data_IF_634364659099
#
_entry.id   IF_634364659099
#
_cell.length_a   1.000
_cell.length_b   1.000
_cell.length_c   1.000
_cell.angle_alpha   90.00
_cell.angle_beta   90.00
_cell.angle_gamma   90.00
#
_symmetry.space_group_name_H-M   'P 1'
#
loop_
_entity.id
_entity.type
_entity.pdbx_description
1 polymer ?
#
# COMPACT_ATOMS: atom_id res chain seq x y z
N UNK A 1 30.60 -17.11 -4.96
CA UNK A 1 29.19 -17.19 -4.90
C UNK A 1 28.18 -15.93 -5.34
N UNK A 2 28.95 -14.90 -4.86
CA UNK A 2 27.99 -13.95 -5.93
C UNK A 2 27.57 -13.62 -6.93
N UNK A 3 28.87 -13.67 -8.04
CA UNK A 3 28.84 -13.89 -9.23
C UNK A 3 27.89 -14.66 -9.69
N UNK A 4 27.72 -16.05 -9.45
CA UNK A 4 27.00 -17.08 -9.96
C UNK A 4 25.61 -16.80 -9.78
N UNK A 5 25.15 -15.94 -8.68
CA UNK A 5 23.39 -15.29 -8.28
C UNK A 5 23.03 -14.29 -8.82
N UNK A 6 24.32 -13.27 -9.29
CA UNK A 6 24.13 -12.51 -10.28
C UNK A 6 23.96 -12.73 -11.42
N UNK A 7 24.50 -13.95 -11.87
CA UNK A 7 23.85 -13.93 -13.54
C UNK A 7 23.33 -14.77 -13.56
N UNK A 8 22.84 -15.93 -12.93
CA UNK A 8 21.53 -16.29 -12.24
C UNK A 8 20.55 -15.79 -12.89
N UNK A 9 20.58 -14.51 -11.59
CA UNK A 9 19.02 -13.74 -11.60
C UNK A 9 19.12 -13.04 -12.80
N UNK A 10 20.12 -12.39 -13.71
CA UNK A 10 20.05 -11.95 -14.79
C UNK A 10 19.52 -12.74 -15.97
N UNK A 11 19.80 -13.87 -15.79
CA UNK A 11 19.49 -15.02 -16.97
C UNK A 11 17.94 -15.26 -16.50
N UNK A 12 17.29 -15.03 -15.10
CA UNK A 12 16.03 -15.13 -15.03
C UNK A 12 15.44 -13.83 -15.35
N UNK A 13 15.79 -12.76 -16.00
CA UNK A 13 15.29 -11.62 -15.92
C UNK A 13 15.19 -11.31 -17.76
N UNK A 14 16.15 -12.20 -18.64
CA UNK A 14 16.50 -12.41 -19.84
C UNK A 14 15.74 -13.21 -20.69
N UNK A 15 15.00 -14.15 -19.52
CA UNK A 15 14.13 -15.18 -20.07
C UNK A 15 12.81 -15.58 -20.16
N UNK A 16 12.12 -14.26 -19.15
CA UNK A 16 10.80 -13.55 -18.76
C UNK A 16 10.53 -12.91 -20.08
N UNK A 17 9.52 -13.10 -21.13
CA UNK A 17 9.04 -12.60 -22.31
C UNK A 17 8.38 -11.62 -21.47
N UNK A 18 7.60 -11.93 -20.78
CA UNK A 18 6.59 -11.25 -19.78
C UNK A 18 6.22 -11.43 -18.57
N UNK A 19 6.56 -10.38 -17.93
CA UNK A 19 6.34 -10.68 -16.41
C UNK A 19 4.67 -10.67 -15.99
N UNK A 20 4.12 -11.90 -15.59
CA UNK A 20 3.07 -12.14 -15.00
C UNK A 20 2.50 -11.24 -13.70
N UNK A 21 2.02 -10.15 -13.75
CA UNK A 21 1.86 -9.32 -12.07
C UNK A 21 0.42 -9.66 -11.57
N UNK A 22 -0.05 -10.42 -12.30
CA UNK A 22 -1.35 -10.88 -11.29
C UNK A 22 -0.88 -12.54 -10.79
N UNK A 23 -0.48 -13.32 -11.84
CA UNK A 23 -0.04 -14.71 -11.01
C UNK A 23 0.81 -14.49 -9.60
N UNK A 24 1.56 -13.28 -9.67
CA UNK A 24 2.94 -12.78 -8.52
C UNK A 24 1.16 -12.48 -7.28
N UNK A 25 0.67 -11.74 -7.58
CA UNK A 25 -0.10 -11.14 -6.83
C UNK A 25 -0.87 -12.62 -6.23
N UNK A 26 -1.61 -13.10 -6.77
CA UNK A 26 -2.50 -14.53 -6.59
C UNK A 26 -1.44 -15.71 -5.86
N UNK A 27 0.14 -15.88 -6.21
CA UNK A 27 0.91 -16.69 -5.25
C UNK A 27 0.99 -15.92 -3.82
N UNK A 28 0.94 -14.83 -3.90
CA UNK A 28 1.57 -13.45 -2.69
C UNK A 28 0.24 -13.65 -1.44
N UNK A 29 -1.07 -13.16 -2.31
CA UNK A 29 -2.40 -13.69 -1.86
C UNK A 29 -2.58 -15.30 -1.14
N UNK A 30 -2.01 -16.48 -1.98
CA UNK A 30 -2.36 -17.70 -1.05
C UNK A 30 -1.05 -18.05 -0.20
N UNK A 31 0.08 -17.39 -0.47
CA UNK A 31 1.20 -17.63 0.57
C UNK A 31 1.12 -16.61 2.13
N UNK A 32 0.13 -15.76 2.06
CA UNK A 32 0.03 -14.92 3.04
C UNK A 32 -1.28 -15.30 3.30
N UNK A 33 -2.29 -16.15 2.97
CA UNK A 33 -3.28 -16.61 3.29
C UNK A 33 -4.72 -15.23 3.38
N UNK A 34 -4.58 -13.88 2.21
CA UNK A 34 -5.01 -12.89 2.32
C UNK A 34 -5.93 -13.44 1.59
N UNK A 35 -7.54 -12.61 1.78
CA UNK A 35 -8.19 -12.29 1.21
C UNK A 35 -8.91 -10.79 0.84
N UNK A 36 -8.43 -10.89 -0.91
CA UNK A 36 -8.65 -9.49 -1.35
C UNK A 36 -10.45 -9.72 -2.07
N UNK A 37 -11.04 -8.69 -2.13
CA UNK A 37 -12.30 -8.54 -3.17
C UNK A 37 -11.92 -8.14 -3.87
N UNK A 38 -12.58 -9.21 -5.38
CA UNK A 38 -12.43 -8.69 -6.57
C UNK A 38 -12.67 -7.40 -7.13
N UNK A 39 -11.69 -6.77 -7.54
CA UNK A 39 -11.91 -5.38 -8.05
C UNK A 39 -13.51 -5.24 -8.66
N UNK A 40 -13.56 -5.62 -9.67
CA UNK A 40 -14.95 -6.93 -10.59
C UNK A 40 -15.80 -6.81 -9.91
N UNK A 41 -16.20 -7.58 -8.54
CA UNK A 41 -17.37 -8.04 -7.84
C UNK A 41 -17.64 -7.53 -7.24
N UNK A 42 -18.92 -7.15 -6.90
CA UNK A 42 -19.92 -6.31 -5.91
C UNK A 42 -19.77 -6.55 -4.80
N UNK A 43 -20.47 -5.77 -3.70
CA UNK A 43 -20.43 -5.51 -2.61
C UNK A 43 -20.71 -7.36 -2.44
N UNK A 44 -19.85 -8.12 -2.12
CA UNK A 44 -19.63 -9.25 -1.53
C UNK A 44 -19.88 -9.99 0.35
N UNK A 45 -21.08 -10.45 0.21
CA UNK A 45 -21.33 -10.69 1.26
C UNK A 45 -20.61 -11.54 2.70
N UNK A 46 -19.92 -11.63 3.55
CA UNK A 46 -19.56 -12.02 4.48
C UNK A 46 -18.63 -12.27 4.76
N UNK A 47 -16.93 -11.73 3.82
CA UNK A 47 -15.72 -11.90 4.65
C UNK A 47 -15.29 -10.59 5.43
N UNK A 48 -14.68 -10.73 6.37
CA UNK A 48 -13.81 -10.24 6.81
C UNK A 48 -12.50 -9.27 6.39
N UNK A 49 -12.67 -8.32 5.32
CA UNK A 49 -11.91 -7.56 4.85
C UNK A 49 -10.84 -6.83 5.68
N UNK A 50 -9.65 -6.74 5.66
CA UNK A 50 -8.25 -6.11 6.39
C UNK A 50 -7.35 -5.38 5.94
N UNK A 51 -7.97 -4.11 5.49
CA UNK A 51 -6.69 -3.02 4.64
C UNK A 51 -5.74 -2.78 5.11
N UNK A 52 -5.74 -3.04 6.32
CA UNK A 52 -4.10 -2.86 7.28
C UNK A 52 -3.15 -3.46 7.12
N UNK A 53 -4.12 -5.01 7.39
CA UNK A 53 -3.24 -6.16 7.15
C UNK A 53 -2.82 -6.63 5.26
N UNK A 54 -3.77 -5.74 4.54
CA UNK A 54 -3.55 -6.24 3.18
C UNK A 54 -2.42 -5.36 2.67
N UNK A 55 -2.28 -4.09 2.94
CA UNK A 55 -1.26 -2.84 2.99
C UNK A 55 0.30 -3.18 3.56
N UNK A 56 0.03 -3.90 4.64
CA UNK A 56 1.45 -4.30 5.60
C UNK A 56 2.13 -5.08 4.18
N UNK A 57 1.15 -6.47 4.00
CA UNK A 57 1.65 -7.52 3.35
C UNK A 57 2.08 -6.73 1.86
N UNK A 58 1.25 -5.87 1.01
CA UNK A 58 1.58 -5.66 -0.21
C UNK A 58 2.78 -4.82 -0.07
N UNK A 59 3.35 -3.86 1.03
CA UNK A 59 4.64 -3.49 1.03
C UNK A 59 5.68 -4.55 1.38
N UNK A 60 5.52 -5.70 2.30
CA UNK A 60 6.78 -6.53 1.94
C UNK A 60 6.76 -7.18 0.67
N UNK A 61 6.09 -7.24 0.18
CA UNK A 61 6.19 -7.72 -1.39
C UNK A 61 6.34 -6.43 -2.18
N UNK A 62 7.03 -5.66 -2.04
CA UNK A 62 7.76 -4.15 -2.80
C UNK A 62 6.38 -3.61 -3.53
N UNK A 63 5.18 -3.93 -3.45
CA UNK A 63 3.90 -3.16 -3.45
C UNK A 63 3.86 -1.99 -2.61
N UNK A 64 4.78 -1.19 -2.98
CA UNK A 64 4.86 0.23 -2.02
C UNK A 64 4.56 1.37 -2.51
N UNK A 65 4.19 2.77 -1.94
CA UNK A 65 3.47 3.95 -2.23
C UNK A 65 2.28 4.37 -2.21
N UNK A 66 1.33 3.43 -2.00
CA UNK A 66 -0.33 3.42 -1.51
C UNK A 66 -0.47 3.83 -0.18
N UNK A 67 -1.43 5.20 -0.10
CA UNK A 67 -1.32 5.88 1.24
C UNK A 67 -0.53 6.12 2.41
N UNK A 68 0.93 5.91 2.40
CA UNK A 68 1.99 6.00 3.04
C UNK A 68 3.33 5.78 2.53
N UNK A 69 4.15 6.23 2.69
CA UNK A 69 5.68 5.96 2.48
C UNK A 69 6.15 5.33 3.76
N UNK A 70 7.01 4.12 3.72
CA UNK A 70 7.57 3.84 5.00
C UNK A 70 9.72 3.57 3.91
N UNK A 71 10.02 3.91 4.71
CA UNK A 71 11.52 3.70 4.75
C UNK A 71 12.53 3.24 5.80
N UNK A 72 13.62 2.65 5.64
CA UNK A 72 14.73 2.36 6.53
C UNK A 72 15.89 3.34 6.34
N UNK A 73 16.02 4.80 7.54
CA UNK A 73 16.99 5.62 6.97
C UNK A 73 17.71 5.54 7.99
N UNK A 74 19.36 6.30 8.42
CA UNK A 74 20.07 6.76 8.88
C UNK A 74 19.09 7.68 9.97
N UNK A 75 19.43 7.22 11.38
CA UNK A 75 19.33 8.46 12.22
C UNK A 75 19.76 9.67 11.98
N UNK A 76 19.39 10.95 12.22
CA UNK A 76 19.88 12.37 11.87
C UNK A 76 20.67 12.66 13.33
N UNK A 77 20.35 12.37 14.31
CA UNK A 77 21.41 11.98 15.30
C UNK A 77 22.56 11.07 15.83
N UNK A 78 22.19 10.08 15.03
CA UNK A 78 23.54 9.03 14.84
C UNK A 78 23.58 8.20 13.61
N UNK A 79 24.13 8.61 12.86
CA UNK A 79 24.13 8.10 11.27
C UNK A 79 24.70 6.21 11.48
N UNK A 80 25.04 5.55 12.90
CA UNK A 80 25.23 4.53 12.85
C UNK A 80 24.25 3.77 12.69
N UNK A 81 23.01 4.28 13.46
CA UNK A 81 21.94 3.62 13.41
C UNK A 81 21.24 3.47 12.49
N UNK A 82 19.99 2.97 12.37
CA UNK A 82 18.75 3.30 11.62
C UNK A 82 17.33 3.32 12.15
N UNK A 83 16.69 3.43 11.54
CA UNK A 83 15.21 3.98 12.00
C UNK A 83 14.22 3.78 11.00
N UNK A 84 12.71 3.40 11.48
CA UNK A 84 11.79 3.78 10.35
C UNK A 84 11.59 5.25 10.44
N UNK A 85 11.47 5.89 8.82
CA UNK A 85 10.33 7.02 8.90
C UNK A 85 9.40 6.64 8.25
N UNK A 86 8.04 7.28 7.98
CA UNK A 86 6.69 7.55 7.88
C UNK A 86 6.63 8.40 7.22
N UNK A 87 5.89 8.89 5.93
CA UNK A 87 6.02 9.80 5.37
C UNK A 87 4.50 9.76 4.53
N UNK A 88 3.93 10.59 4.03
CA UNK A 88 2.65 10.90 2.64
C UNK A 88 3.64 10.13 1.44
N UNK A 89 3.19 9.76 0.72
CA UNK A 89 3.95 9.33 -0.69
C UNK A 89 4.76 10.18 -1.66
N UNK A 90 5.57 10.23 -1.94
CA UNK A 90 6.02 11.07 -2.36
C UNK A 90 5.51 11.28 -3.49
N UNK A 91 4.91 12.37 -4.22
CA UNK A 91 4.69 12.94 -5.32
C UNK A 91 5.38 12.52 -6.59
N UNK A 92 4.76 11.84 -7.87
CA UNK A 92 5.34 11.50 -8.57
C UNK A 92 6.42 10.40 -9.07
N UNK A 93 6.86 9.45 -7.50
CA UNK A 93 7.16 8.68 -7.30
C UNK A 93 6.60 7.79 -6.59
N UNK A 94 5.64 7.83 -5.80
CA UNK A 94 4.35 7.05 -5.68
C UNK A 94 3.03 6.68 -5.78
N UNK A 95 1.78 7.12 -4.85
CA UNK A 95 0.58 7.47 -5.70
C UNK A 95 0.52 7.48 -6.97
N UNK A 96 -0.09 7.02 -7.72
CA UNK A 96 -0.21 7.41 -9.56
C UNK A 96 -1.69 7.04 -9.51
N UNK A 97 -2.70 8.16 -9.83
CA UNK A 97 -4.58 7.71 -10.13
C UNK A 97 -4.26 7.11 -11.47
N UNK A 98 -4.96 6.16 -11.11
CA UNK A 98 -5.54 5.40 -12.63
C UNK A 98 -6.43 6.13 -13.78
N UNK A 99 -5.78 5.77 -15.39
CA UNK A 99 -6.48 6.68 -15.73
C UNK A 99 -7.74 5.72 -16.17
N UNK A 100 -8.74 5.89 -16.81
CA UNK A 100 -9.50 5.38 -17.24
C UNK A 100 -9.41 4.44 -18.41
N UNK A 101 -8.51 4.52 -19.40
CA UNK A 101 -7.72 3.53 -20.27
C UNK A 101 -6.79 2.21 -19.57
N UNK A 102 -5.94 2.88 -18.19
CA UNK A 102 -5.51 1.73 -17.47
C UNK A 102 -6.61 0.68 -16.61
N UNK A 103 -7.79 1.43 -16.01
CA UNK A 103 -8.82 0.27 -15.62
C UNK A 103 -9.36 -0.23 -16.81
N UNK A 104 -9.30 0.02 -18.13
CA UNK A 104 -10.00 -0.36 -18.86
C UNK A 104 -9.39 -1.69 -19.32
N UNK A 105 -7.81 -1.81 -19.57
CA UNK A 105 -6.80 -2.21 -19.89
C UNK A 105 -6.88 -3.49 -19.17
N UNK A 106 -6.98 -3.04 -17.88
CA UNK A 106 -6.61 -4.32 -16.59
C UNK A 106 -8.21 -5.54 -16.41
N UNK A 107 -9.33 -4.23 -17.09
CA UNK A 107 -10.35 -5.16 -16.80
C UNK A 107 -10.32 -6.56 -18.10
N UNK A 108 -9.94 -6.07 -19.46
CA UNK A 108 -9.42 -6.69 -20.62
C UNK A 108 -8.59 -7.95 -20.17
N UNK A 109 -7.73 -7.49 -19.77
CA UNK A 109 -6.41 -8.41 -18.96
C UNK A 109 -7.10 -9.94 -18.26
N UNK A 110 -7.99 -9.36 -17.44
CA UNK A 110 -8.60 -10.04 -16.65
C UNK A 110 -9.88 -10.67 -17.28
N UNK A 111 -10.32 -10.59 -18.51
CA UNK A 111 -11.01 -11.45 -18.98
C UNK A 111 -12.40 -11.34 -18.64
N UNK A 112 -12.71 -10.23 -18.18
CA UNK A 112 -14.04 -10.00 -17.19
C UNK A 112 -14.92 -9.37 -18.53
N UNK A 113 -16.13 -9.92 -18.32
CA UNK A 113 -17.48 -9.51 -19.48
C UNK A 113 -17.44 -7.95 -18.88
N UNK A 114 -17.08 -7.22 -19.39
CA UNK A 114 -17.30 -5.61 -19.19
C UNK A 114 -18.83 -5.26 -19.50
N UNK A 115 -20.07 -5.41 -18.72
CA UNK A 115 -20.88 -4.31 -18.83
C UNK A 115 -20.61 -3.04 -18.75
N UNK A 116 -20.38 -1.95 -19.99
CA UNK A 116 -20.26 -0.56 -19.67
C UNK A 116 -20.85 0.19 -18.89
N UNK A 117 -22.08 0.11 -17.81
CA UNK A 117 -23.05 0.27 -16.71
C UNK A 117 -22.24 0.07 -15.31
N UNK A 118 -21.36 -0.91 -15.49
CA UNK A 118 -20.66 -1.44 -14.43
C UNK A 118 -18.96 -1.39 -14.23
N UNK A 119 -18.95 -0.90 -15.54
CA UNK A 119 -17.16 -0.04 -16.01
C UNK A 119 -17.29 1.26 -15.36
N UNK A 120 -18.24 2.19 -15.67
CA UNK A 120 -18.85 3.76 -15.70
C UNK A 120 -19.14 3.72 -14.18
N UNK A 121 -19.61 2.98 -12.95
CA UNK A 121 -19.73 3.11 -11.84
C UNK A 121 -18.40 2.69 -11.36
N UNK A 122 -17.68 1.86 -11.54
CA UNK A 122 -16.41 1.64 -11.17
C UNK A 122 -15.70 2.44 -10.99
N UNK A 123 -15.26 3.07 -12.44
CA UNK A 123 -14.70 4.51 -12.71
C UNK A 123 -14.82 5.58 -11.90
N UNK A 124 -15.91 5.71 -11.88
CA UNK A 124 -16.23 6.84 -10.75
C UNK A 124 -16.23 6.41 -9.40
N UNK A 125 -16.26 5.51 -9.01
CA UNK A 125 -16.03 5.27 -7.44
C UNK A 125 -14.67 5.40 -7.44
N UNK A 126 -13.75 4.96 -8.46
CA UNK A 126 -12.33 5.13 -8.03
C UNK A 126 -11.82 6.79 -8.32
N UNK A 127 -12.21 6.80 -9.23
CA UNK A 127 -11.89 8.62 -9.40
C UNK A 127 -12.11 9.23 -8.36
N UNK A 128 -13.24 9.23 -7.79
CA UNK A 128 -13.63 9.98 -6.81
C UNK A 128 -12.77 9.91 -5.46
N UNK A 129 -12.74 8.44 -5.66
CA UNK A 129 -11.41 8.22 -3.94
C UNK A 129 -10.17 8.44 -4.40
N UNK A 130 -9.54 8.58 -5.67
CA UNK A 130 -7.96 9.35 -6.18
C UNK A 130 -8.42 10.27 -6.10
N UNK A 131 -9.24 11.39 -6.12
CA UNK A 131 -9.02 12.79 -6.26
C UNK A 131 -8.50 13.19 -4.57
N UNK A 132 -9.69 12.60 -3.95
CA UNK A 132 -9.65 12.82 -2.46
C UNK A 132 -8.30 12.28 -1.98
N UNK A 133 -7.88 11.56 -2.33
CA UNK A 133 -6.35 11.03 -2.21
C UNK A 133 -5.26 12.17 -2.55
N UNK A 134 -5.71 12.67 -3.72
CA UNK A 134 -4.82 13.61 -4.10
C UNK A 134 -5.01 14.78 -3.67
N UNK A 135 -6.08 15.31 -3.03
CA UNK A 135 -6.30 16.61 -2.42
C UNK A 135 -5.91 16.05 -1.13
N UNK A 136 -5.26 15.23 -0.28
CA UNK A 136 -4.43 15.08 0.86
C UNK A 136 -2.99 15.10 0.62
N UNK A 137 -2.47 15.05 -0.83
CA UNK A 137 -1.07 15.55 -1.06
C UNK A 137 -0.66 16.94 -1.07
N UNK A 138 -1.50 17.91 -0.64
CA UNK A 138 -1.75 19.04 -0.88
C UNK A 138 -1.21 19.56 0.06
N UNK A 139 -1.46 18.65 1.55
CA UNK A 139 -1.30 19.02 3.00
C UNK A 139 0.18 19.28 3.27
N UNK A 140 0.68 20.65 3.58
CA UNK A 140 1.71 20.82 3.85
C UNK A 140 2.09 20.13 5.36
N UNK A 141 3.67 19.79 5.85
CA UNK A 141 4.13 19.45 6.48
C UNK A 141 4.64 20.81 7.35
N UNK A 142 3.82 21.51 8.34
CA UNK A 142 4.25 22.88 9.31
C UNK A 142 5.15 22.19 10.73
N UNK A 143 4.79 20.59 11.16
CA UNK A 143 5.35 20.81 12.10
C UNK A 143 6.93 19.39 12.02
N UNK A 144 6.73 18.97 10.58
CA UNK A 144 8.11 18.71 9.92
C UNK A 144 8.18 17.19 11.01
N UNK A 145 9.46 16.47 10.72
CA UNK A 145 9.64 15.26 11.36
C UNK A 145 9.82 15.07 12.99
N UNK A 146 8.55 13.90 13.84
CA UNK A 146 8.83 13.89 14.68
C UNK A 146 9.25 12.65 15.05
N UNK A 147 10.11 12.58 16.39
CA UNK A 147 10.63 11.25 16.87
C UNK A 147 9.42 11.16 17.80
N UNK A 148 9.10 9.47 17.54
CA UNK A 148 7.85 8.64 18.38
C UNK A 148 8.02 7.73 18.68
N UNK A 149 7.55 7.49 20.05
CA UNK A 149 8.11 6.09 20.09
C UNK A 149 6.35 5.31 19.67
N UNK A 150 7.08 3.82 19.78
CA UNK A 150 5.39 2.73 19.12
C UNK A 150 4.63 2.88 20.04
N UNK A 151 4.35 2.76 21.38
CA UNK A 151 3.19 3.16 22.32
C UNK A 151 2.47 4.64 22.71
N UNK A 152 3.42 5.76 21.68
CA UNK A 152 2.97 7.20 21.34
C UNK A 152 2.20 7.44 20.07
N UNK A 153 2.28 6.60 19.13
CA UNK A 153 2.18 6.54 18.15
C UNK A 153 0.30 6.91 17.81
N UNK A 154 0.28 7.75 16.70
CA UNK A 154 -0.56 8.98 16.91
C UNK A 154 -1.92 8.11 15.59
N UNK A 155 -1.85 7.25 15.47
CA UNK A 155 -2.99 6.44 14.60
C UNK A 155 -2.85 4.73 15.46
N UNK A 156 -3.45 4.02 15.84
CA UNK A 156 -3.64 2.53 16.25
C UNK A 156 -3.77 1.92 15.11
N UNK A 157 -3.91 2.00 13.62
CA UNK A 157 -3.63 1.34 12.97
C UNK A 157 -2.12 1.64 12.32
N UNK A 158 -1.33 2.18 12.71
CA UNK A 158 -0.16 2.38 12.22
C UNK A 158 1.27 1.46 12.66
N UNK A 159 0.78 0.89 14.63
CA UNK A 159 0.88 0.60 15.12
C UNK A 159 1.16 -1.23 14.56
N UNK A 160 0.20 -1.47 14.09
CA UNK A 160 -0.68 -2.96 13.69
C UNK A 160 0.24 -2.79 12.33
N UNK A 161 -0.02 -2.03 11.34
CA UNK A 161 0.85 -1.93 10.28
C UNK A 161 2.54 -2.45 10.23
N UNK A 162 3.00 -1.69 11.10
CA UNK A 162 4.14 -1.94 11.19
C UNK A 162 4.36 -3.32 11.71
N UNK A 163 3.79 -3.63 12.57
CA UNK A 163 3.51 -5.19 13.46
C UNK A 163 3.70 -6.40 12.02
N UNK A 164 2.83 -5.75 11.41
CA UNK A 164 2.21 -6.81 10.22
C UNK A 164 3.88 -6.80 9.03
N UNK A 165 4.49 -5.52 9.19
CA UNK A 165 5.52 -5.38 7.98
C UNK A 165 6.45 -6.07 8.26
N UNK A 166 7.18 -5.76 9.88
CA UNK A 166 8.22 -6.99 10.25
C UNK A 166 7.68 -7.86 10.42
N UNK A 167 6.71 -8.68 10.42
CA UNK A 167 6.26 -9.99 10.99
C UNK A 167 6.45 -10.23 12.36
N UNK A 168 6.10 -9.24 12.84
CA UNK A 168 5.71 -9.17 14.50
C UNK A 168 4.95 -9.81 15.07
N UNK A 169 4.31 -10.45 15.91
CA UNK A 169 3.37 -10.43 17.05
C UNK A 169 3.33 -8.83 17.70
N UNK A 170 3.84 -8.67 17.95
CA UNK A 170 4.49 -7.44 18.76
C UNK A 170 5.53 -6.14 18.59
N UNK A 171 5.45 -5.15 18.63
CA UNK A 171 6.68 -4.49 18.30
C UNK A 171 7.01 -3.86 19.86
N UNK A 172 8.64 -3.53 19.92
CA UNK A 172 8.93 -3.00 21.42
C UNK A 172 7.89 -1.60 21.77
N UNK A 173 7.41 -1.41 22.94
CA UNK A 173 6.79 0.04 23.20
C UNK A 173 7.40 1.03 22.83
N UNK A 174 9.04 0.82 23.11
CA UNK A 174 10.19 1.78 23.69
C UNK A 174 10.70 1.95 22.10
N UNK A 175 10.16 1.15 21.29
CA UNK A 175 10.90 1.28 20.08
C UNK A 175 10.55 2.58 19.08
N UNK A 176 11.46 3.49 18.56
CA UNK A 176 11.45 4.77 18.57
C UNK A 176 11.24 4.25 16.87
N UNK A 177 10.22 5.60 15.82
CA UNK A 177 10.29 5.93 14.90
C UNK A 177 10.09 7.47 14.29
N UNK A 178 10.67 7.60 13.15
CA UNK A 178 10.41 9.25 12.49
C UNK A 178 8.47 8.85 12.31
N UNK A 179 8.03 10.27 12.48
CA UNK A 179 6.30 10.48 11.59
C UNK A 179 6.28 11.45 10.98
N UNK A 180 6.42 11.63 9.71
CA UNK A 180 6.40 13.23 8.95
C UNK A 180 4.79 13.36 8.76
N UNK A 181 4.67 14.48 8.38
CA UNK A 181 3.15 14.69 7.91
C UNK A 181 1.91 14.27 8.76
N UNK A 182 1.90 14.50 9.86
CA UNK A 182 1.27 14.17 10.86
C UNK A 182 -0.71 14.17 10.34
N UNK A 183 -0.45 15.89 10.11
CA UNK A 183 -1.39 15.92 9.57
C UNK A 183 -2.40 15.03 8.71
N UNK A 184 -1.74 14.59 7.35
CA UNK A 184 -1.65 14.34 6.35
C UNK A 184 -2.12 12.57 6.88
N UNK A 185 -1.12 12.05 7.62
CA UNK A 185 -1.88 10.98 8.62
C UNK A 185 -3.11 11.00 9.01
N UNK A 186 -3.56 11.35 9.93
CA UNK A 186 -4.93 11.76 10.37
C UNK A 186 -5.97 11.89 9.70
N UNK A 187 -5.81 12.39 8.59
CA UNK A 187 -6.32 13.27 7.66
C UNK A 187 -6.77 12.02 6.50
N UNK A 188 -5.73 11.38 6.00
CA UNK A 188 -6.01 9.70 5.70
C UNK A 188 -6.51 8.89 6.32
N UNK A 189 -6.34 8.84 7.86
CA UNK A 189 -6.83 7.79 8.34
C UNK A 189 -8.95 7.96 8.43
N UNK A 190 -8.74 9.44 8.64
CA UNK A 190 -10.68 10.03 8.72
C UNK A 190 -10.89 9.45 7.14
N UNK A 191 -10.29 10.05 6.15
CA UNK A 191 -10.78 9.66 4.64
C UNK A 191 -11.16 8.06 4.62
N UNK A 192 -10.41 7.01 4.91
CA UNK A 192 -10.63 5.76 4.57
C UNK A 192 -11.61 5.40 5.87
N UNK A 193 -11.81 5.86 6.69
CA UNK A 193 -12.65 5.12 7.60
C UNK A 193 -14.45 5.53 7.32
N UNK A 194 -14.18 6.66 6.06
CA UNK A 194 -15.84 6.85 5.53
C UNK A 194 -16.15 5.91 4.23
N UNK A 195 -15.25 4.63 3.76
CA UNK A 195 -15.29 3.95 3.37
C UNK A 195 -15.12 3.00 4.52
N UNK A 196 -16.24 1.45 3.36
CA UNK A 196 -15.85 0.26 3.98
C UNK A 196 -14.36 -0.61 4.29
N UNK A 197 -14.09 -1.40 5.11
CA UNK A 197 -12.64 -2.15 4.78
C UNK A 197 -13.06 -2.91 3.58
N UNK A 198 -14.11 -3.37 3.28
CA UNK A 198 -14.06 -4.20 1.42
C UNK A 198 -13.63 -2.95 0.54
N UNK A 199 -14.20 -2.11 0.76
CA UNK A 199 -14.12 -0.80 -0.22
C UNK A 199 -12.18 -0.78 -0.63
N UNK A 200 -11.64 -0.58 1.05
CA UNK A 200 -10.43 -0.02 0.33
C UNK A 200 -9.69 -1.01 0.23
N UNK A 201 -9.91 -2.25 0.51
CA UNK A 201 -9.34 -3.92 0.46
C UNK A 201 -9.87 -3.75 -0.83
N UNK A 202 -10.36 -3.62 -1.80
CA UNK A 202 -10.99 -4.23 -3.02
C UNK A 202 -10.07 -3.13 -3.94
N UNK A 203 -9.83 -1.64 -3.65
CA UNK A 203 -8.41 -0.60 -3.98
C UNK A 203 -7.16 -1.13 -4.77
N UNK A 204 -6.93 -1.84 -3.50
CA UNK A 204 -5.82 -2.45 -2.94
C UNK A 204 -5.34 -3.89 -4.17
N UNK A 205 -6.04 -4.31 -4.41
CA UNK A 205 -6.02 -5.20 -5.33
C UNK A 205 -5.54 -4.88 -6.78
#
# INVERSE_FOLDING_TARGET
MFVKKVHAFYKSCIRVQQFDHFSYVDWMKAKENIKLPKLWTGRSSRSHYDWVQTLAVMRRYGLNGIFIEEMMIHRRDDNTKTIIDLDKPVEGMGFVPLTYENLQDLLRYLDMPSNVKTFEKLWQEISEFEQRLEELQAIEDEEGTKLVKVKDLPLPWLNRYLATVFDYTLLDPNMEVYVQNLEYMQQLYDLLKKYSHHFVSRYLE
#
